data_IF_483058126048
#
_entry.id   IF_483058126048
#
_cell.length_a   1.000
_cell.length_b   1.000
_cell.length_c   1.000
_cell.angle_alpha   90.00
_cell.angle_beta   90.00
_cell.angle_gamma   90.00
#
_symmetry.space_group_name_H-M   'P 1'
#
loop_
_entity.id
_entity.type
_entity.pdbx_description
1 polymer ?
#
# COMPACT_ATOMS: atom_id res chain seq x y z
N UNK A 1 -6.74 31.82 17.70
CA UNK A 1 -7.06 29.85 18.22
C UNK A 1 -6.40 29.21 16.73
N UNK A 2 -5.48 28.15 17.30
CA UNK A 2 -4.34 28.02 16.48
C UNK A 2 -5.45 26.80 15.57
N UNK A 3 -5.77 26.33 14.30
CA UNK A 3 -6.40 24.83 13.86
C UNK A 3 -4.54 24.03 14.37
N UNK A 4 -5.49 23.05 15.08
CA UNK A 4 -4.57 21.68 15.90
C UNK A 4 -4.47 21.03 14.09
N UNK A 5 -3.63 21.59 13.24
CA UNK A 5 -3.20 20.73 11.99
C UNK A 5 -2.66 19.43 12.34
N UNK A 6 -3.39 18.27 11.91
CA UNK A 6 -2.75 17.09 12.03
C UNK A 6 -1.62 17.14 11.24
N UNK A 7 -0.19 16.47 11.72
CA UNK A 7 0.64 16.27 11.01
C UNK A 7 0.39 14.66 10.73
N UNK A 8 -0.05 15.11 8.90
CA UNK A 8 -0.08 14.44 8.18
C UNK A 8 1.28 14.08 7.52
N UNK A 9 1.83 12.80 7.70
CA UNK A 9 2.86 13.01 7.06
C UNK A 9 2.99 13.09 5.40
N UNK A 10 3.94 13.65 4.90
CA UNK A 10 3.77 13.72 4.19
C UNK A 10 4.38 12.88 3.36
N UNK A 11 3.98 12.70 1.95
CA UNK A 11 4.13 11.46 1.17
C UNK A 11 5.73 11.00 0.93
N UNK A 12 6.91 12.09 0.78
CA UNK A 12 8.09 11.79 0.87
C UNK A 12 8.46 10.49 2.34
N UNK A 13 7.73 11.78 3.47
CA UNK A 13 7.88 10.82 4.89
C UNK A 13 7.70 9.32 4.70
N UNK A 14 6.54 9.00 4.46
CA UNK A 14 5.81 7.19 3.90
C UNK A 14 7.18 6.63 3.26
N UNK A 15 7.16 7.06 1.73
CA UNK A 15 8.01 6.45 0.77
C UNK A 15 9.82 6.41 1.52
N UNK A 16 9.82 7.41 2.33
CA UNK A 16 11.25 7.33 3.43
C UNK A 16 11.35 6.06 4.28
N UNK A 17 10.02 6.00 4.94
CA UNK A 17 9.39 5.05 6.01
C UNK A 17 9.96 3.88 5.76
N UNK A 18 9.07 3.76 4.17
CA UNK A 18 9.04 2.04 3.74
C UNK A 18 9.86 1.58 3.13
N UNK A 19 10.80 2.39 3.04
CA UNK A 19 12.27 2.16 1.73
C UNK A 19 12.38 1.94 0.85
N UNK A 20 11.04 2.25 0.44
CA UNK A 20 10.47 2.46 -1.26
C UNK A 20 11.46 2.78 -2.39
N UNK A 21 12.01 4.03 -1.93
CA UNK A 21 12.81 4.87 -2.11
C UNK A 21 14.44 4.68 -2.70
N UNK A 22 14.77 3.06 -1.80
CA UNK A 22 16.08 2.32 -1.60
C UNK A 22 16.59 1.82 -2.82
N UNK A 23 15.09 1.75 -3.99
CA UNK A 23 15.58 0.76 -5.37
C UNK A 23 15.20 1.71 -6.60
N UNK A 24 15.65 3.26 -6.26
CA UNK A 24 15.25 3.72 -7.38
C UNK A 24 16.31 4.64 -7.89
N UNK A 25 16.83 4.88 -8.78
CA UNK A 25 17.81 5.95 -9.36
C UNK A 25 17.82 7.52 -8.33
N UNK A 26 18.97 7.58 -7.97
CA UNK A 26 19.36 8.93 -7.44
C UNK A 26 18.61 9.00 -5.94
N UNK A 27 18.13 7.64 -5.08
CA UNK A 27 18.14 7.91 -3.16
C UNK A 27 17.06 8.36 -3.05
N UNK A 28 17.01 9.20 -2.08
CA UNK A 28 16.37 10.12 -1.16
C UNK A 28 16.51 11.68 -1.48
N UNK A 29 17.70 11.79 -2.35
CA UNK A 29 18.05 13.25 -2.95
C UNK A 29 17.85 13.94 -4.09
N UNK A 30 17.18 13.38 -5.06
CA UNK A 30 16.70 14.21 -6.14
C UNK A 30 15.92 14.69 -6.30
N UNK A 31 16.08 15.76 -7.03
CA UNK A 31 15.09 16.86 -7.44
C UNK A 31 13.72 16.46 -8.42
N UNK A 32 14.30 15.16 -9.10
CA UNK A 32 13.47 14.07 -9.56
C UNK A 32 12.61 13.79 -8.69
N UNK A 33 12.75 13.34 -7.40
CA UNK A 33 11.80 12.78 -6.33
C UNK A 33 10.78 13.88 -6.00
N UNK A 34 11.48 15.03 -5.76
CA UNK A 34 10.23 15.82 -5.32
C UNK A 34 9.45 16.12 -6.18
N UNK A 35 9.85 16.00 -7.67
CA UNK A 35 8.52 16.33 -8.88
C UNK A 35 7.70 15.34 -8.81
N UNK A 36 8.37 13.95 -8.82
CA UNK A 36 7.50 12.69 -8.50
C UNK A 36 6.43 12.96 -7.63
N UNK A 37 7.05 13.29 -5.97
CA UNK A 37 5.96 13.76 -5.05
C UNK A 37 4.71 14.46 -5.13
N UNK A 38 4.99 15.70 -5.98
CA UNK A 38 4.33 16.37 -6.07
C UNK A 38 3.68 16.20 -7.23
N UNK A 39 3.45 15.29 -7.99
CA UNK A 39 3.10 15.07 -9.29
C UNK A 39 1.75 14.05 -8.31
N UNK A 40 2.18 12.80 -7.84
CA UNK A 40 1.27 12.06 -7.12
C UNK A 40 0.35 13.10 -5.80
N UNK A 41 0.77 13.94 -5.56
CA UNK A 41 -0.10 14.94 -4.42
C UNK A 41 -1.46 15.68 -5.11
N UNK A 42 -1.01 15.70 -6.46
CA UNK A 42 -1.90 16.57 -7.24
C UNK A 42 -2.66 15.44 -8.77
N UNK A 43 -2.74 14.17 -8.28
CA UNK A 43 -3.14 12.90 -8.60
C UNK A 43 -4.28 13.06 -7.87
N UNK A 44 -5.81 12.18 -8.51
CA UNK A 44 -7.06 11.95 -7.99
C UNK A 44 -7.17 11.12 -7.45
N UNK A 45 -7.79 10.60 -6.27
CA UNK A 45 -7.65 9.20 -6.02
C UNK A 45 -8.32 8.59 -6.88
N UNK A 46 -7.41 6.88 -7.05
CA UNK A 46 -8.03 6.25 -8.50
C UNK A 46 -9.04 5.17 -7.91
N UNK A 47 -9.54 4.91 -9.02
CA UNK A 47 -10.79 4.33 -8.88
C UNK A 47 -10.66 2.82 -9.25
N UNK A 48 -11.48 1.88 -9.45
CA UNK A 48 -11.52 0.31 -9.91
C UNK A 48 -10.96 0.52 -11.52
N UNK A 49 -11.56 1.66 -11.84
CA UNK A 49 -11.46 1.59 -13.50
C UNK A 49 -10.65 2.08 -13.84
N UNK A 50 -9.07 3.00 -12.99
CA UNK A 50 -8.25 3.54 -13.73
C UNK A 50 -6.98 2.92 -13.45
N UNK A 51 -7.13 2.46 -11.82
CA UNK A 51 -5.55 1.87 -11.41
C UNK A 51 -4.74 1.07 -12.12
N UNK A 52 -5.26 0.18 -12.20
CA UNK A 52 -3.84 -0.84 -13.04
C UNK A 52 -3.62 -0.02 -14.17
N UNK A 53 -4.29 0.95 -15.06
CA UNK A 53 -3.38 1.71 -16.11
C UNK A 53 -2.40 2.62 -15.41
N UNK A 54 -2.62 3.53 -14.52
CA UNK A 54 -2.33 4.44 -13.60
C UNK A 54 -0.88 3.47 -12.63
N UNK A 55 -0.94 2.53 -12.53
CA UNK A 55 0.49 1.92 -12.06
C UNK A 55 1.17 1.29 -13.03
N UNK A 56 0.79 1.13 -13.87
CA UNK A 56 2.05 0.92 -15.29
C UNK A 56 2.53 1.88 -15.67
N UNK A 57 1.65 2.99 -16.25
CA UNK A 57 2.03 4.70 -16.26
C UNK A 57 3.17 5.06 -15.25
N UNK A 58 3.15 4.76 -14.26
CA UNK A 58 3.93 5.58 -12.91
C UNK A 58 5.07 4.22 -13.46
N UNK A 59 5.10 3.00 -13.50
CA UNK A 59 6.57 2.53 -13.71
C UNK A 59 7.49 3.36 -14.46
N UNK A 60 6.64 3.60 -15.99
CA UNK A 60 7.43 4.23 -16.97
C UNK A 60 8.47 5.47 -16.19
N UNK A 61 7.36 6.03 -15.31
CA UNK A 61 7.67 7.91 -15.11
C UNK A 61 8.62 7.95 -13.55
N UNK A 62 8.42 6.54 -12.94
CA UNK A 62 9.73 6.67 -11.94
C UNK A 62 11.43 6.51 -12.64
N UNK A 63 11.42 5.85 -13.72
CA UNK A 63 12.37 5.47 -14.41
C UNK A 63 12.38 4.51 -15.65
N UNK A 64 13.26 4.23 -16.63
CA UNK A 64 13.04 3.61 -17.70
C UNK A 64 13.95 2.69 -17.64
N UNK A 65 15.16 2.56 -16.76
CA UNK A 65 16.37 1.42 -16.61
C UNK A 65 16.41 0.31 -15.73
N UNK A 66 14.75 0.13 -15.26
CA UNK A 66 14.71 -1.00 -14.30
C UNK A 66 12.86 -0.99 -14.53
N UNK A 67 12.23 -2.64 -14.20
CA UNK A 67 11.16 -2.82 -13.82
C UNK A 67 10.51 -1.81 -12.44
N UNK A 68 10.03 -1.08 -12.45
CA UNK A 68 10.02 -0.12 -11.52
C UNK A 68 8.16 -1.06 -10.85
N UNK A 69 7.42 -1.40 -11.71
CA UNK A 69 6.37 -1.92 -11.19
C UNK A 69 6.01 -1.79 -9.39
N UNK A 70 6.72 -2.80 -8.97
CA UNK A 70 6.68 -3.01 -7.89
C UNK A 70 6.72 -1.60 -6.30
N UNK A 71 7.45 -0.63 -6.85
CA UNK A 71 7.82 0.57 -6.40
C UNK A 71 6.53 1.26 -6.85
N UNK A 72 5.94 1.45 -8.24
CA UNK A 72 4.89 2.21 -8.41
C UNK A 72 3.22 1.82 -7.74
N UNK A 73 3.52 0.47 -7.78
CA UNK A 73 2.46 -0.08 -6.91
C UNK A 73 2.47 0.21 -5.62
N UNK A 74 3.73 0.15 -4.19
CA UNK A 74 3.95 0.77 -3.63
C UNK A 74 2.81 2.28 -3.07
N UNK A 75 3.72 3.12 -3.98
CA UNK A 75 3.85 4.92 -4.08
C UNK A 75 2.21 5.13 -4.32
N UNK A 76 1.24 4.58 -5.39
CA UNK A 76 0.30 4.49 -5.49
C UNK A 76 -0.83 4.24 -4.57
N UNK A 77 -0.35 3.06 -4.08
CA UNK A 77 -1.04 2.88 -2.56
C UNK A 77 -0.79 3.74 -1.14
N UNK A 78 -0.05 4.02 -1.51
CA UNK A 78 -0.10 5.51 -0.26
C UNK A 78 -0.65 6.49 -0.77
N UNK A 79 -0.81 6.73 -1.65
CA UNK A 79 -1.89 8.00 -2.22
C UNK A 79 -3.29 7.76 -2.11
N UNK A 80 -3.66 6.02 -2.87
CA UNK A 80 -5.10 5.87 -2.84
C UNK A 80 -5.52 4.54 -2.03
N UNK A 81 -4.67 3.75 -1.30
CA UNK A 81 -5.13 3.14 -0.22
C UNK A 81 -5.57 1.75 -1.67
N UNK A 82 -7.01 1.80 -1.66
CA UNK A 82 -8.23 0.97 -2.02
C UNK A 82 -8.12 1.77 -3.90
N UNK A 83 -8.30 1.49 -4.42
CA UNK A 83 -8.22 -0.33 -5.20
C UNK A 83 -6.60 -1.01 -5.50
N UNK A 84 -6.00 0.33 -5.26
CA UNK A 84 -3.95 -0.75 -5.47
C UNK A 84 -4.18 -1.57 -4.55
N UNK A 85 -3.14 -2.19 -5.19
CA UNK A 85 -2.80 -3.99 -4.75
C UNK A 85 -1.08 -4.20 -4.97
N UNK A 86 -0.85 -4.16 -3.67
CA UNK A 86 0.81 -3.81 -3.37
C UNK A 86 1.68 -5.21 -4.02
N UNK A 87 2.62 -4.65 -5.15
CA UNK A 87 3.45 -5.52 -5.98
C UNK A 87 4.44 -5.94 -5.08
N UNK A 88 4.62 -6.78 -4.67
CA UNK A 88 6.02 -7.14 -3.90
C UNK A 88 6.97 -8.42 -3.82
N UNK A 89 8.04 -8.20 -3.83
CA UNK A 89 8.90 -10.12 -4.07
C UNK A 89 7.99 -11.19 -3.03
N UNK A 90 7.72 -10.54 -2.18
CA UNK A 90 7.48 -11.64 -1.30
C UNK A 90 5.65 -12.08 -1.49
N UNK A 91 4.55 -11.24 -1.86
CA UNK A 91 3.77 -11.45 -2.29
C UNK A 91 3.84 -12.15 -3.42
N UNK A 92 5.18 -11.76 -4.70
CA UNK A 92 4.59 -12.75 -5.56
C UNK A 92 5.04 -13.98 -5.89
N UNK A 93 6.09 -14.60 -4.33
CA UNK A 93 6.42 -15.69 -4.16
C UNK A 93 5.06 -16.42 -3.94
N UNK A 94 4.51 -15.57 -2.75
CA UNK A 94 3.42 -16.57 -1.90
C UNK A 94 2.24 -16.74 -2.99
N UNK A 95 2.04 -16.14 -3.98
CA UNK A 95 0.92 -16.06 -5.02
C UNK A 95 1.26 -16.62 -6.32
N UNK A 96 2.66 -17.57 -6.03
CA UNK A 96 3.49 -18.30 -7.17
C UNK A 96 3.34 -17.42 -8.63
N UNK A 97 3.16 -15.99 -8.23
CA UNK A 97 3.23 -15.08 -9.49
C UNK A 97 5.00 -14.88 -10.26
N UNK A 98 4.52 -15.37 -11.30
CA UNK A 98 6.19 -15.66 -11.84
C UNK A 98 6.43 -14.74 -12.95
N UNK A 99 5.63 -14.19 -14.43
CA UNK A 99 5.37 -13.75 -15.09
C UNK A 99 3.92 -13.33 -15.43
N UNK A 100 3.71 -12.08 -15.96
CA UNK A 100 2.30 -11.30 -16.13
C UNK A 100 2.58 -9.81 -16.26
N UNK A 101 1.13 -9.89 -16.42
CA UNK A 101 0.76 -8.04 -16.36
C UNK A 101 0.53 -8.38 -14.88
N UNK A 102 0.40 -6.57 -14.67
CA UNK A 102 -0.01 -6.33 -13.35
C UNK A 102 -1.59 -6.43 -12.98
N UNK A 103 -2.47 -6.41 -14.32
CA UNK A 103 -3.78 -6.61 -14.35
C UNK A 103 -3.96 -8.46 -13.95
N UNK A 104 -2.94 -9.16 -14.14
CA UNK A 104 -2.83 -11.05 -13.77
C UNK A 104 -2.53 -10.90 -12.06
N UNK A 105 -1.22 -10.09 -12.21
CA UNK A 105 -1.10 -9.87 -10.52
C UNK A 105 -2.38 -9.63 -9.33
N UNK A 106 -3.40 -8.90 -10.08
CA UNK A 106 -4.13 -8.15 -8.79
C UNK A 106 -5.51 -9.26 -9.50
N UNK A 107 -5.46 -10.02 -10.44
CA UNK A 107 -6.38 -10.75 -10.61
C UNK A 107 -6.51 -11.86 -9.51
N UNK A 108 -4.63 -12.62 -9.48
CA UNK A 108 -4.32 -13.37 -8.15
C UNK A 108 -4.60 -13.06 -6.95
N UNK A 109 -4.33 -11.95 -6.59
CA UNK A 109 -4.08 -11.36 -5.61
C UNK A 109 -5.65 -11.24 -4.85
N UNK A 110 -6.71 -10.56 -5.70
CA UNK A 110 -8.17 -10.75 -5.52
C UNK A 110 -8.86 -11.86 -5.19
N UNK A 111 -8.20 -13.00 -6.03
CA UNK A 111 -8.71 -14.72 -5.99
C UNK A 111 -8.50 -14.93 -4.74
N UNK A 112 -7.13 -14.66 -4.14
CA UNK A 112 -6.40 -15.15 -3.28
C UNK A 112 -7.19 -14.60 -2.01
N UNK A 113 -7.19 -12.93 -1.67
CA UNK A 113 -7.53 -12.21 -1.16
C UNK A 113 -9.36 -13.09 -0.60
N UNK A 114 -10.22 -13.52 -1.65
CA UNK A 114 -11.57 -13.87 -1.62
C UNK A 114 -11.45 -15.07 -0.93
N UNK A 115 -10.69 -16.02 -0.70
CA UNK A 115 -10.22 -17.53 -0.22
C UNK A 115 -10.11 -16.85 0.97
N UNK A 116 -9.40 -16.18 0.91
CA UNK A 116 -9.06 -15.82 2.50
C UNK A 116 -9.76 -14.96 3.61
N UNK A 117 -11.06 -14.22 3.32
CA UNK A 117 -11.77 -13.74 3.83
C UNK A 117 -12.09 -13.46 4.77
N UNK A 118 -12.67 -14.69 5.16
CA UNK A 118 -13.17 -14.71 6.32
C UNK A 118 -12.12 -15.04 7.70
N UNK A 119 -10.76 -15.43 6.94
CA UNK A 119 -9.46 -15.50 8.39
C UNK A 119 -9.31 -14.01 8.39
N UNK A 120 -9.20 -13.54 7.77
CA UNK A 120 -9.01 -11.24 7.40
C UNK A 120 -9.99 -11.39 8.80
N UNK A 121 -11.40 -10.86 8.27
CA UNK A 121 -12.06 -10.67 8.65
C UNK A 121 -12.34 -11.02 10.51
N UNK A 122 -11.90 -12.84 10.62
CA UNK A 122 -12.25 -13.10 11.92
C UNK A 122 -10.47 -12.28 12.84
N UNK A 123 -9.58 -12.27 12.24
CA UNK A 123 -7.99 -11.91 12.55
C UNK A 123 -8.31 -10.05 13.00
N UNK A 124 -9.54 -9.75 11.92
CA UNK A 124 -9.93 -7.92 12.41
C UNK A 124 -10.55 -8.22 14.07
N UNK A 125 -11.76 -9.01 13.78
CA UNK A 125 -12.70 -9.25 15.02
C UNK A 125 -11.67 -9.02 16.40
N UNK A 126 -10.76 -10.30 16.51
CA UNK A 126 -9.66 -10.71 17.61
C UNK A 126 -9.04 -9.59 17.75
N UNK A 127 -8.63 -8.39 16.75
CA UNK A 127 -7.48 -7.32 16.99
C UNK A 127 -8.51 -6.40 17.50
N UNK A 128 -9.61 -5.97 17.28
CA UNK A 128 -10.36 -5.14 18.24
C UNK A 128 -10.94 -5.73 19.45
N UNK A 129 -11.11 -7.08 19.78
CA UNK A 129 -11.46 -7.88 21.16
C UNK A 129 -10.17 -7.26 22.13
N UNK A 130 -9.15 -7.55 21.51
CA UNK A 130 -7.63 -7.17 22.05
C UNK A 130 -7.24 -5.67 22.18
N UNK A 131 -7.98 -4.33 22.12
CA UNK A 131 -7.97 -3.38 21.88
C UNK A 131 -7.30 -2.90 23.65
N UNK A 132 -7.83 -3.45 24.49
CA UNK A 132 -7.07 -2.94 25.75
C UNK A 132 -5.46 -3.37 26.47
N UNK A 133 -5.15 -4.43 25.33
CA UNK A 133 -3.92 -4.83 25.76
C UNK A 133 -2.50 -4.27 24.48
N UNK A 134 -3.55 -3.33 23.87
CA UNK A 134 -2.53 -2.60 22.58
C UNK A 134 -2.06 -1.18 23.02
N UNK A 135 -0.60 -1.15 22.30
CA UNK A 135 -0.23 0.54 22.48
C UNK A 135 -1.22 1.49 22.68
N UNK A 136 -2.44 1.22 22.16
CA UNK A 136 -3.33 2.43 21.31
C UNK A 136 -4.04 3.42 22.76
N UNK A 137 -3.44 4.42 22.88
CA UNK A 137 -3.89 5.42 23.31
C UNK A 137 -5.52 5.46 23.45
N UNK A 138 -6.23 5.61 24.89
CA UNK A 138 -7.52 5.52 24.79
C UNK A 138 -8.41 6.67 24.26
N UNK A 139 -7.54 7.74 23.50
CA UNK A 139 -8.09 9.25 22.93
C UNK A 139 -7.78 8.81 21.50
N UNK A 140 -7.12 7.81 20.76
CA UNK A 140 -6.79 7.14 19.38
C UNK A 140 -7.67 5.84 19.41
N UNK A 141 -8.35 5.38 20.58
CA UNK A 141 -9.52 4.09 19.90
C UNK A 141 -10.23 4.44 18.99
N UNK A 142 -11.19 5.60 19.13
CA UNK A 142 -11.81 6.22 17.89
C UNK A 142 -11.95 6.10 16.77
N UNK A 143 -10.47 6.69 16.64
CA UNK A 143 -9.81 6.55 15.09
C UNK A 143 -9.48 5.01 14.42
N UNK A 144 -8.63 4.51 15.73
CA UNK A 144 -8.60 2.76 15.09
C UNK A 144 -9.45 2.26 14.97
N UNK A 145 -10.58 2.77 15.68
CA UNK A 145 -12.06 1.95 15.43
C UNK A 145 -12.50 2.19 13.62
N UNK A 146 -12.49 2.96 13.80
CA UNK A 146 -12.81 3.77 12.08
C UNK A 146 -12.19 3.79 10.82
N UNK A 147 -10.55 3.22 11.56
CA UNK A 147 -9.46 3.05 10.07
C UNK A 147 -9.86 1.44 10.34
N UNK A 148 -10.10 0.35 11.19
CA UNK A 148 -9.97 -1.17 10.82
C UNK A 148 -11.37 -1.86 10.24
N UNK A 149 -12.33 -0.81 10.10
CA UNK A 149 -13.75 -0.86 9.19
C UNK A 149 -13.63 -0.39 7.84
N UNK A 150 -12.22 -0.08 7.90
CA UNK A 150 -12.19 0.47 6.28
C UNK A 150 -11.45 -0.60 5.22
N UNK A 151 -12.36 -1.01 4.40
CA UNK A 151 -12.32 -2.10 3.07
C UNK A 151 -10.65 -2.26 2.99
N UNK A 152 -9.32 -0.79 2.96
CA UNK A 152 -7.75 -0.93 2.48
C UNK A 152 -7.47 -1.69 3.60
N UNK A 153 -8.06 -1.93 4.87
CA UNK A 153 -7.43 -2.12 6.53
C UNK A 153 -7.46 -3.41 5.98
N UNK A 154 -8.36 -4.25 6.02
CA UNK A 154 -8.55 -6.16 5.35
C UNK A 154 -7.68 -5.98 4.19
N UNK A 155 -7.63 -5.64 3.35
CA UNK A 155 -6.82 -5.40 2.28
C UNK A 155 -5.18 -5.72 2.64
N UNK A 156 -4.85 -4.63 3.48
CA UNK A 156 -3.32 -4.67 4.07
C UNK A 156 -2.61 -6.08 5.35
N UNK A 157 -4.15 -6.19 6.06
CA UNK A 157 -3.73 -7.40 7.08
C UNK A 157 -3.25 -8.53 5.96
N UNK A 158 -4.29 -8.67 5.02
CA UNK A 158 -3.77 -9.48 3.78
C UNK A 158 -2.65 -9.77 3.16
N UNK A 159 -2.40 -8.29 2.47
CA UNK A 159 -1.18 -7.98 2.32
C UNK A 159 0.61 -8.11 3.06
N UNK A 160 0.50 -8.13 4.44
CA UNK A 160 1.09 -8.62 5.24
C UNK A 160 0.92 -10.19 5.56
N UNK A 161 -0.22 -11.12 5.42
CA UNK A 161 -0.13 -12.48 5.32
C UNK A 161 1.04 -12.80 4.09
N UNK A 162 0.75 -12.37 2.91
CA UNK A 162 1.34 -12.81 1.65
C UNK A 162 2.81 -12.20 2.38
N UNK A 163 2.92 -11.27 2.74
CA UNK A 163 4.74 -11.23 2.95
C UNK A 163 5.32 -12.28 4.18
N UNK A 164 4.19 -12.67 4.86
CA UNK A 164 4.88 -13.54 5.57
C UNK A 164 5.05 -15.16 4.87
N UNK A 165 4.18 -15.21 4.23
CA UNK A 165 4.15 -16.59 3.38
C UNK A 165 5.16 -17.16 2.69
N UNK A 166 5.56 -15.32 1.68
CA UNK A 166 6.56 -15.48 1.01
C UNK A 166 7.93 -15.08 1.16
N UNK A 167 8.49 -14.90 2.79
CA UNK A 167 9.24 -14.68 3.54
C UNK A 167 9.91 -16.25 4.25
N UNK A 168 8.98 -17.33 4.34
CA UNK A 168 9.19 -18.64 4.23
C UNK A 168 10.07 -19.40 3.30
#
# INVERSE_FOLDING_TARGET
>A
MKKAGGMGAVLPDIASAYSVIRGIPGGRNSAHWQRIANQLGDLPKLTAANYVQTVEEWQSKLGSEHNLLSAASKFLWFHSKNPVKILDRRATKALHFTNGTYSDYCTLWTAEYKQSELQIKSAIVKLIEQLDCTVIPVEGRKEFLAVVNQKWFAERIFDKYLWDQGGK
#
